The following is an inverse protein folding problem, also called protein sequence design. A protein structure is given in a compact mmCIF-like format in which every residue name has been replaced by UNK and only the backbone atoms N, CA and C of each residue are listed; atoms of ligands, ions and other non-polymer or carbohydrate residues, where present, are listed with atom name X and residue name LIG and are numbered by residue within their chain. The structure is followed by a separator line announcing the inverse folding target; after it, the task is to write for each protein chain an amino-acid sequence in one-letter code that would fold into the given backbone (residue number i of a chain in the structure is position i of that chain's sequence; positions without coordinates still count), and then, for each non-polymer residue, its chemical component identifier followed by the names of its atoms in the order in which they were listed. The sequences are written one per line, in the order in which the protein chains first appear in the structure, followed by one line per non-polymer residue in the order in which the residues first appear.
data_IF_907688410438
#
_entry.id   IF_907688410438
#
_cell.length_a   1.000
_cell.length_b   1.000
_cell.length_c   1.000
_cell.angle_alpha   90.00
_cell.angle_beta   90.00
_cell.angle_gamma   90.00
#
_symmetry.space_group_name_H-M   'P 1'
#
loop_
_entity.id
_entity.type
_entity.pdbx_description
1 polymer ?
#
# COMPACT_ATOMS: atom_id res chain seq x y z
N UNK A 1 -9.92 14.93 -20.32
CA UNK A 1 -9.52 13.65 -20.39
C UNK A 1 -9.27 13.11 -18.87
N UNK A 2 -10.13 13.05 -18.21
CA UNK A 2 -9.59 12.62 -17.08
C UNK A 2 -9.26 11.36 -16.58
N UNK A 3 -8.37 10.78 -15.47
CA UNK A 3 -7.98 9.90 -15.28
C UNK A 3 -9.49 9.20 -14.87
N UNK A 4 -9.85 7.89 -15.48
CA UNK A 4 -11.20 7.24 -14.57
C UNK A 4 -11.04 6.86 -13.60
N UNK A 5 -12.00 7.12 -12.77
CA UNK A 5 -12.02 6.96 -11.12
C UNK A 5 -12.13 5.80 -10.81
N UNK A 6 -10.87 5.82 -9.79
CA UNK A 6 -10.38 4.17 -9.19
C UNK A 6 -11.60 3.59 -8.41
N UNK A 7 -12.26 3.13 -8.40
CA UNK A 7 -13.44 2.14 -7.54
C UNK A 7 -12.92 1.83 -5.92
N UNK A 8 -12.30 3.04 -5.38
CA UNK A 8 -11.08 2.99 -4.37
C UNK A 8 -11.88 4.08 -3.29
N UNK A 9 -11.25 3.72 -2.02
CA UNK A 9 -11.80 4.86 -1.38
C UNK A 9 -10.47 5.46 -0.78
N UNK A 10 -10.24 6.62 -0.38
CA UNK A 10 -9.02 7.57 0.53
C UNK A 10 -9.02 7.47 1.54
N UNK A 11 -7.74 6.84 2.04
CA UNK A 11 -7.47 6.69 3.15
C UNK A 11 -6.37 7.77 3.48
N UNK A 12 -6.41 8.66 4.56
CA UNK A 12 -5.16 9.49 5.09
C UNK A 12 -4.10 8.92 5.80
N UNK A 13 -2.75 8.87 5.69
CA UNK A 13 -1.89 8.45 6.90
C UNK A 13 -0.40 9.34 6.44
N UNK A 14 -0.05 9.27 7.92
CA UNK A 14 0.96 9.85 7.82
C UNK A 14 2.86 8.66 7.79
N UNK A 15 3.22 9.75 7.45
CA UNK A 15 4.82 8.29 7.48
C UNK A 15 6.13 9.42 7.67
N UNK A 16 7.13 9.38 7.99
CA UNK A 16 8.22 10.21 7.80
C UNK A 16 8.45 10.61 7.12
N UNK A 17 9.34 11.50 6.43
CA UNK A 17 9.56 11.98 5.71
C UNK A 17 10.85 10.97 4.60
N UNK A 18 11.36 10.71 5.04
CA UNK A 18 12.73 9.89 4.82
C UNK A 18 12.11 8.32 4.47
N UNK A 19 10.87 7.86 5.04
CA UNK A 19 10.44 6.81 4.29
C UNK A 19 9.74 6.75 3.11
N UNK A 20 8.99 8.20 2.64
CA UNK A 20 8.72 8.34 1.39
C UNK A 20 10.05 8.94 0.49
N UNK A 21 10.82 9.61 0.91
CA UNK A 21 11.89 9.58 0.27
C UNK A 21 12.57 8.02 -0.50
N UNK A 22 12.56 7.32 0.41
CA UNK A 22 13.05 6.01 0.15
C UNK A 22 11.91 5.26 -0.85
N UNK A 23 10.71 4.88 -1.09
CA UNK A 23 9.98 4.84 -1.63
C UNK A 23 10.08 5.50 -3.13
N UNK A 24 10.21 6.72 -3.27
CA UNK A 24 10.20 7.44 -4.62
C UNK A 24 11.41 6.86 -5.32
N UNK A 25 13.03 7.11 -4.34
CA UNK A 25 14.29 6.60 -5.16
C UNK A 25 13.66 5.22 -5.37
N UNK A 26 12.99 4.07 -4.91
CA UNK A 26 13.15 2.30 -5.05
C UNK A 26 12.09 2.38 -6.72
N UNK A 27 11.09 3.34 -6.40
CA UNK A 27 9.70 2.87 -7.62
C UNK A 27 9.59 4.22 -8.48
N UNK A 28 10.30 5.22 -8.66
CA UNK A 28 10.11 6.16 -9.51
C UNK A 28 8.92 7.40 -8.80
N UNK A 29 8.98 8.43 -9.52
CA UNK A 29 7.50 9.80 -8.93
C UNK A 29 6.83 8.81 -9.66
N UNK A 30 5.25 9.60 -9.06
CA UNK A 30 4.19 9.15 -9.17
C UNK A 30 3.83 7.31 -9.16
N UNK A 31 4.69 6.37 -8.71
CA UNK A 31 4.29 5.05 -7.91
C UNK A 31 4.26 4.71 -6.83
N UNK A 32 4.17 5.81 -5.85
CA UNK A 32 4.32 5.69 -4.65
C UNK A 32 2.74 5.22 -3.94
N UNK A 33 1.79 5.25 -4.61
CA UNK A 33 0.25 4.95 -4.13
C UNK A 33 0.12 3.83 -4.57
N UNK A 34 1.30 2.94 -5.79
CA UNK A 34 0.55 1.88 -5.97
C UNK A 34 1.30 1.07 -5.26
N UNK A 35 3.14 1.32 -4.63
CA UNK A 35 3.58 0.69 -3.80
C UNK A 35 2.83 0.40 -2.66
N UNK A 36 2.35 1.53 -2.45
CA UNK A 36 1.70 1.67 -0.73
C UNK A 36 0.84 0.68 -0.53
N UNK A 37 -0.81 0.79 -1.57
CA UNK A 37 -1.66 -0.62 -1.74
C UNK A 37 -0.93 -1.88 -1.76
N UNK A 38 0.01 -2.02 -2.73
CA UNK A 38 0.49 -3.65 -2.96
C UNK A 38 1.26 -3.76 -1.76
N UNK A 39 2.04 -3.40 -1.39
CA UNK A 39 2.47 -3.47 0.30
C UNK A 39 1.44 -4.22 1.14
N UNK A 40 0.41 -3.05 1.36
CA UNK A 40 -0.75 -3.70 2.47
C UNK A 40 -1.73 -4.50 1.93
N UNK A 41 -1.76 -4.69 0.81
CA UNK A 41 -2.36 -6.16 0.40
C UNK A 41 -1.38 -7.43 0.62
N UNK A 42 -0.48 -7.68 0.17
CA UNK A 42 0.54 -8.34 0.89
C UNK A 42 0.55 -8.51 2.15
N UNK A 43 0.44 -7.48 2.92
CA UNK A 43 0.56 -8.23 4.41
C UNK A 43 -0.80 -8.30 4.75
N UNK A 44 -1.94 -8.14 4.34
CA UNK A 44 -3.43 -8.16 4.74
C UNK A 44 -3.14 -9.66 4.41
N UNK A 45 -2.83 -10.31 3.42
CA UNK A 45 -2.67 -11.54 2.95
C UNK A 45 -2.10 -12.48 3.66
N UNK A 46 -0.79 -12.11 4.24
CA UNK A 46 0.19 -12.59 5.36
C UNK A 46 -0.63 -13.22 6.42
N UNK A 47 -0.59 -12.17 6.97
CA UNK A 47 -1.75 -11.64 8.39
C UNK A 47 -2.83 -13.04 8.11
N UNK A 48 -3.63 -12.75 6.99
CA UNK A 48 -5.18 -13.52 7.26
C UNK A 48 -4.64 -15.25 7.20
N UNK A 49 -3.70 -15.83 6.37
CA UNK A 49 -2.78 -16.56 6.50
C UNK A 49 -2.18 -17.48 8.11
N UNK A 50 -2.02 -16.41 8.58
CA UNK A 50 -1.29 -16.62 10.07
C UNK A 50 -2.18 -17.17 10.84
N UNK A 51 -3.40 -15.44 10.68
CA UNK A 51 -4.54 -15.69 12.12
C UNK A 51 -5.34 -16.74 11.65
N UNK A 52 -5.83 -17.80 10.27
CA UNK A 52 -6.71 -18.42 10.15
C UNK A 52 -5.29 -19.95 10.70
N UNK A 53 -4.69 -20.18 10.81
CA UNK A 53 -4.12 -21.41 11.24
C UNK A 53 -4.00 -21.11 12.90
N UNK A 54 -3.80 -20.00 13.52
CA UNK A 54 -3.72 -19.87 14.77
C UNK A 54 -5.78 -20.59 15.38
N UNK A 55 -6.68 -20.88 14.55
CA UNK A 55 -8.37 -20.73 14.79
C UNK A 55 -8.36 -21.86 14.70
N UNK A 56 -8.01 -23.20 14.43
CA UNK A 56 -8.08 -24.67 14.03
C UNK A 56 -7.26 -25.58 15.28
#
# INVERSE_FOLDING_TARGET
MGRPPLNMKVATVRFPAEVLERIDALVGTNRRPQFIREAVERELERVEKTARVDKT
#
